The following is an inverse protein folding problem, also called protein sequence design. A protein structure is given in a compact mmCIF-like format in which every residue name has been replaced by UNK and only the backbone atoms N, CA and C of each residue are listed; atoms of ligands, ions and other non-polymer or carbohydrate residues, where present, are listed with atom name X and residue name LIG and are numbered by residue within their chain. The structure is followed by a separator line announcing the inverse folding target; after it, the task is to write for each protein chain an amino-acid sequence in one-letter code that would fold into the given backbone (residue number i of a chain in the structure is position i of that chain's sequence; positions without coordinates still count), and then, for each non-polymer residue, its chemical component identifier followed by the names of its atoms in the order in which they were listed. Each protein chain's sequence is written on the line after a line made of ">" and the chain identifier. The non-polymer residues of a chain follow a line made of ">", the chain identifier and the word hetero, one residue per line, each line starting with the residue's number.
data_IF_713507028172
#
_entry.id   IF_713507028172
#
_cell.length_a   1.000
_cell.length_b   1.000
_cell.length_c   1.000
_cell.angle_alpha   90.00
_cell.angle_beta   90.00
_cell.angle_gamma   90.00
#
_symmetry.space_group_name_H-M   'P 1'
#
loop_
_entity.id
_entity.type
_entity.pdbx_description
1 polymer ?
#
# COMPACT_ATOMS: atom_id res chain seq x y z
N UNK A 1 17.53 20.07 -6.63
CA UNK A 1 16.93 18.50 -6.15
C UNK A 1 15.50 18.79 -5.16
N UNK A 2 14.74 18.57 -5.73
CA UNK A 2 13.50 19.00 -4.41
C UNK A 2 13.52 18.70 -3.53
N UNK A 3 13.07 19.22 -2.66
CA UNK A 3 13.05 18.91 -1.41
C UNK A 3 11.79 17.46 -1.35
N UNK A 4 11.05 17.91 -1.45
CA UNK A 4 10.24 16.44 -1.72
C UNK A 4 11.05 15.30 -2.06
N UNK A 5 11.60 14.65 -3.06
CA UNK A 5 12.02 13.83 -3.48
C UNK A 5 13.45 13.25 -2.51
N UNK A 6 13.78 14.21 -1.65
CA UNK A 6 14.80 13.87 -0.49
C UNK A 6 13.91 13.48 0.46
N UNK A 7 12.26 13.87 0.56
CA UNK A 7 11.86 13.80 1.72
C UNK A 7 11.02 11.73 1.91
N UNK A 8 10.36 11.97 0.09
CA UNK A 8 10.55 10.70 -0.08
C UNK A 8 11.56 9.98 -0.28
N UNK A 9 12.64 10.05 0.14
CA UNK A 9 13.77 8.84 0.14
C UNK A 9 14.30 8.37 1.61
N UNK A 10 14.28 9.99 1.95
CA UNK A 10 14.69 9.32 3.67
C UNK A 10 13.29 8.26 4.11
N UNK A 11 11.80 8.89 3.85
CA UNK A 11 11.30 8.16 4.01
C UNK A 11 11.02 6.54 3.68
N UNK A 12 11.50 6.46 2.60
CA UNK A 12 11.37 5.07 1.82
C UNK A 12 12.67 4.29 2.38
N UNK A 13 13.30 5.45 2.78
CA UNK A 13 14.72 4.50 3.40
C UNK A 13 14.19 3.81 4.76
N UNK A 14 14.21 4.43 5.39
CA UNK A 14 12.94 3.77 6.45
C UNK A 14 12.50 2.57 6.47
N UNK A 15 11.24 2.76 5.87
CA UNK A 15 10.70 1.42 5.51
C UNK A 15 11.48 0.21 4.52
N UNK A 16 12.20 0.85 3.84
CA UNK A 16 13.05 -0.26 3.22
C UNK A 16 14.30 -1.13 4.27
N UNK A 17 14.28 -0.58 5.14
CA UNK A 17 15.66 -0.70 6.05
C UNK A 17 14.99 -1.39 7.75
N UNK A 18 13.62 -0.90 7.94
CA UNK A 18 12.87 -2.29 8.74
C UNK A 18 12.65 -3.66 7.83
N UNK A 19 12.19 -3.72 6.55
CA UNK A 19 11.87 -4.44 5.82
C UNK A 19 12.74 -5.12 5.70
N UNK A 20 14.14 -4.83 5.39
CA UNK A 20 15.45 -6.09 5.53
C UNK A 20 15.94 -6.32 6.54
N UNK A 21 15.72 -5.45 7.93
CA UNK A 21 15.92 -6.01 9.35
C UNK A 21 14.96 -7.19 9.42
N UNK A 22 13.49 -7.24 8.95
CA UNK A 22 12.44 -8.23 9.37
C UNK A 22 12.84 -9.35 8.34
N UNK A 23 12.84 -9.43 7.27
CA UNK A 23 13.99 -10.29 6.41
C UNK A 23 15.01 -10.70 7.36
N UNK A 24 15.66 -10.77 7.93
CA UNK A 24 17.19 -10.87 8.28
C UNK A 24 16.60 -12.19 9.35
N UNK A 25 15.48 -11.03 10.15
CA UNK A 25 15.05 -11.75 11.63
C UNK A 25 13.98 -13.28 11.03
N UNK A 26 13.67 -13.28 10.14
CA UNK A 26 12.98 -14.50 9.79
C UNK A 26 13.72 -15.44 9.05
N UNK A 27 15.16 -15.08 8.47
CA UNK A 27 15.95 -15.47 7.77
C UNK A 27 17.02 -16.78 9.27
N UNK A 28 17.01 -16.03 10.33
CA UNK A 28 17.81 -16.06 11.84
C UNK A 28 16.36 -17.41 12.02
N UNK A 29 15.41 -17.24 11.75
CA UNK A 29 14.07 -17.84 12.28
C UNK A 29 13.54 -17.35 13.87
N UNK A 30 13.91 -16.06 13.88
CA UNK A 30 13.32 -15.07 14.91
C UNK A 30 11.75 -14.82 15.02
N UNK A 31 11.47 -14.73 13.74
CA UNK A 31 10.10 -14.77 13.38
C UNK A 31 9.20 -15.85 12.52
N UNK A 32 7.98 -16.53 13.45
CA UNK A 32 7.56 -17.42 13.18
C UNK A 32 6.40 -17.73 12.10
N UNK A 33 6.18 -16.55 12.01
CA UNK A 33 4.45 -16.06 11.09
C UNK A 33 4.75 -16.44 9.87
N UNK A 34 3.69 -16.19 8.85
CA UNK A 34 3.38 -16.02 7.54
C UNK A 34 3.84 -14.57 7.63
N UNK A 35 5.12 -13.50 6.67
CA UNK A 35 5.22 -12.26 6.84
C UNK A 35 5.77 -11.54 5.25
N UNK A 36 4.63 -10.69 5.18
CA UNK A 36 4.59 -10.08 3.62
C UNK A 36 5.30 -8.51 3.55
N UNK A 37 6.43 -9.27 3.04
CA UNK A 37 7.07 -7.48 3.02
C UNK A 37 6.62 -7.13 1.93
N UNK A 38 7.22 -5.81 2.38
CA UNK A 38 6.47 -4.37 1.31
C UNK A 38 7.97 -3.93 0.59
N UNK A 39 9.18 -4.50 0.49
CA UNK A 39 10.54 -4.00 -0.08
C UNK A 39 9.96 -4.17 -1.33
N UNK A 40 10.63 -3.15 -1.98
CA UNK A 40 10.07 -3.13 -3.46
C UNK A 40 9.08 -1.71 -3.85
N UNK A 41 8.02 -2.45 -3.26
CA UNK A 41 7.12 -1.68 -3.26
C UNK A 41 6.94 0.00 -2.58
N UNK A 42 8.09 -0.07 -1.68
CA UNK A 42 8.22 1.35 -0.26
C UNK A 42 7.37 2.66 -0.70
N UNK A 43 7.92 2.94 -2.40
CA UNK A 43 7.87 4.33 -2.65
C UNK A 43 6.50 4.45 -3.03
N UNK A 44 5.53 3.67 -3.03
CA UNK A 44 4.02 4.20 -2.93
C UNK A 44 3.39 4.60 -1.80
N UNK A 45 4.13 3.78 -0.76
CA UNK A 45 3.00 4.55 0.50
C UNK A 45 4.31 6.18 1.38
N UNK A 46 5.26 5.76 0.76
CA UNK A 46 6.41 7.25 0.95
C UNK A 46 5.89 8.31 0.23
N UNK A 47 5.84 8.02 -1.34
CA UNK A 47 5.27 9.65 -1.93
C UNK A 47 3.26 9.41 -1.48
N UNK A 48 2.56 8.57 -1.20
CA UNK A 48 1.35 9.16 -1.12
C UNK A 48 1.41 9.90 0.47
N UNK A 49 2.51 9.41 1.21
CA UNK A 49 2.44 9.65 2.63
C UNK A 49 3.30 11.13 3.00
N UNK A 50 3.77 11.45 2.04
CA UNK A 50 4.65 12.68 1.60
C UNK A 50 3.33 14.08 0.89
N UNK A 51 2.60 13.34 -0.25
CA UNK A 51 1.86 14.27 -0.54
C UNK A 51 0.90 14.58 0.70
N UNK A 52 0.12 13.98 1.15
CA UNK A 52 -0.92 13.55 2.41
C UNK A 52 -0.01 15.06 3.22
N UNK A 53 1.06 14.97 3.66
CA UNK A 53 1.60 15.56 4.91
C UNK A 53 2.05 16.89 4.02
N UNK A 54 2.68 16.95 3.04
CA UNK A 54 2.95 18.98 2.64
C UNK A 54 1.42 19.55 2.04
N UNK A 55 0.22 18.48 2.17
CA UNK A 55 -1.26 19.77 1.79
C UNK A 55 -1.73 19.57 3.02
N UNK A 56 -1.56 18.71 4.33
CA UNK A 56 -2.07 19.08 5.43
C UNK A 56 -2.82 17.87 5.80
N UNK A 57 -3.40 16.98 4.66
CA UNK A 57 -4.17 15.68 5.12
C UNK A 57 -3.95 15.06 6.05
N UNK A 58 -4.75 14.55 6.64
CA UNK A 58 -4.89 13.25 7.82
C UNK A 58 -5.76 12.40 7.08
N UNK A 59 -5.49 11.31 6.16
CA UNK A 59 -6.96 10.42 5.25
C UNK A 59 -6.91 8.99 6.79
N UNK A 60 -7.84 9.03 6.43
CA UNK A 60 -8.53 7.53 6.63
C UNK A 60 -7.61 6.36 5.80
N UNK A 61 -7.06 5.18 6.29
CA UNK A 61 -5.84 4.78 5.62
C UNK A 61 -6.89 3.05 6.04
N UNK A 62 -7.01 2.06 4.54
CA UNK A 62 -7.15 1.18 4.51
C UNK A 62 -6.41 0.30 3.64
N UNK A 63 -5.11 -0.53 4.51
CA UNK A 63 -4.45 -1.34 4.06
C UNK A 63 -4.24 -2.39 3.68
N UNK A 64 -3.75 -3.17 2.61
CA UNK A 64 -3.77 -4.60 2.79
C UNK A 64 -2.67 -5.54 3.28
N UNK A 65 -2.60 -6.66 2.95
CA UNK A 65 -1.65 -7.22 3.99
C UNK A 65 -0.35 -6.87 3.62
N UNK A 66 0.30 -6.79 2.44
CA UNK A 66 1.45 -6.07 2.56
C UNK A 66 1.47 -4.81 3.38
N UNK A 67 0.98 -4.65 4.17
CA UNK A 67 1.21 -2.92 4.64
C UNK A 67 2.10 -2.26 5.25
N UNK A 68 3.57 -2.82 5.58
CA UNK A 68 4.15 -2.99 6.89
C UNK A 68 4.71 -1.00 6.08
N UNK A 69 5.40 -0.81 4.74
CA UNK A 69 5.38 0.43 4.20
C UNK A 69 4.44 1.15 4.49
N UNK A 70 3.29 0.99 4.18
CA UNK A 70 2.17 2.24 4.33
C UNK A 70 2.12 2.36 5.81
N UNK A 71 1.99 1.21 6.68
CA UNK A 71 2.31 1.41 8.35
C UNK A 71 2.95 2.97 8.97
N UNK A 72 4.54 2.68 8.31
CA UNK A 72 5.93 3.14 8.36
C UNK A 72 5.83 4.67 7.80
N UNK A 73 5.56 4.73 6.78
CA UNK A 73 5.39 5.85 5.67
C UNK A 73 4.40 6.60 6.47
N UNK A 74 3.25 6.15 7.18
CA UNK A 74 2.41 7.15 7.74
C UNK A 74 2.88 7.32 8.97
N UNK A 75 3.62 7.07 9.58
CA UNK A 75 4.63 7.21 11.41
C UNK A 75 3.91 7.21 11.99
N UNK A 76 3.46 5.77 11.82
CA UNK A 76 2.43 4.74 13.02
C UNK A 76 4.21 4.44 13.51
N UNK A 77 3.41 3.89 14.82
CA UNK A 77 4.98 3.70 15.78
C UNK A 77 5.56 1.97 15.63
N UNK A 78 6.94 2.14 15.09
CA UNK A 78 7.46 1.13 14.48
C UNK A 78 7.83 -0.01 16.10
N UNK A 79 8.14 0.07 16.68
CA UNK A 79 8.07 -0.11 18.00
C UNK A 79 6.61 -1.38 18.15
N UNK A 80 5.90 -0.62 17.82
CA UNK A 80 4.22 -1.18 17.99
C UNK A 80 4.32 -2.47 16.80
N UNK A 81 4.70 -2.29 15.45
CA UNK A 81 5.07 -3.02 14.58
C UNK A 81 5.46 -4.43 14.49
N UNK A 82 6.93 -4.04 15.24
CA UNK A 82 8.16 -5.47 15.88
C UNK A 82 7.33 -6.10 16.58
N UNK A 83 6.95 -5.67 18.07
CA UNK A 83 6.24 -6.20 18.89
C UNK A 83 4.98 -7.07 18.21
N UNK A 84 4.26 -6.56 17.13
CA UNK A 84 3.43 -7.44 16.51
C UNK A 84 3.68 -8.59 16.02
N UNK A 85 4.95 -8.22 14.93
CA UNK A 85 5.61 -9.65 14.10
C UNK A 85 6.57 -10.66 15.38
N UNK A 86 6.38 -9.95 16.29
CA UNK A 86 7.00 -11.17 17.55
C UNK A 86 6.08 -11.92 18.23
N UNK A 87 4.77 -11.21 18.40
CA UNK A 87 3.42 -11.89 18.89
C UNK A 87 3.25 -11.66 20.15
N UNK A 88 3.56 -10.21 20.62
CA UNK A 88 3.53 -9.59 21.89
C UNK A 88 2.50 -8.87 21.83
N UNK A 89 1.94 -9.27 23.02
CA UNK A 89 0.82 -8.13 23.76
C UNK A 89 0.58 -6.38 23.18
N UNK A 90 2.20 -5.94 23.10
CA UNK A 90 2.54 -4.29 23.14
C UNK A 90 2.48 -4.12 21.55
N UNK A 91 2.18 -5.72 20.29
CA UNK A 91 1.78 -4.69 19.41
C UNK A 91 0.67 -4.42 18.81
N UNK A 92 0.46 -3.96 17.88
CA UNK A 92 -0.66 -3.26 17.33
C UNK A 92 -1.51 -3.32 16.93
N UNK A 93 -2.14 -4.60 17.22
CA UNK A 93 -2.90 -5.73 17.02
C UNK A 93 -3.14 -6.64 18.17
N UNK A 94 -2.25 -6.70 19.23
CA UNK A 94 -2.23 -7.36 20.15
C UNK A 94 -1.24 -8.45 20.51
N UNK A 95 -0.60 -8.63 19.02
CA UNK A 95 0.36 -9.87 18.95
C UNK A 95 -0.78 -10.98 17.71
N UNK A 96 -1.29 -10.63 17.48
CA UNK A 96 -2.47 -11.57 17.12
C UNK A 96 -2.91 -11.46 15.37
N UNK A 97 -2.30 -10.28 15.19
CA UNK A 97 -2.86 -9.73 13.67
C UNK A 97 -1.33 -9.97 12.84
N UNK A 98 -0.44 -10.33 13.21
CA UNK A 98 0.87 -10.81 13.04
C UNK A 98 1.16 -9.76 11.80
N UNK A 99 1.91 -10.41 10.77
CA UNK A 99 1.57 -8.81 9.49
C UNK A 99 0.86 -8.74 8.61
N UNK A 100 -0.41 -9.51 8.69
CA UNK A 100 -1.46 -9.13 7.61
C UNK A 100 -2.59 -7.94 8.29
N UNK A 101 -2.67 -8.08 9.43
CA UNK A 101 -3.76 -6.78 10.52
C UNK A 101 -3.45 -6.06 11.42
N UNK A 102 -2.26 -5.64 10.90
CA UNK A 102 -1.74 -3.90 11.62
C UNK A 102 -2.73 -2.88 11.32
N UNK A 103 -2.25 -2.43 12.16
CA UNK A 103 -3.13 -1.10 12.37
C UNK A 103 -2.67 -0.13 13.53
N UNK A 104 -3.06 0.81 13.66
CA UNK A 104 -2.99 2.41 14.42
C UNK A 104 -4.14 3.31 14.53
N UNK A 105 -4.87 2.94 15.81
CA UNK A 105 -6.12 4.19 16.17
C UNK A 105 -5.30 5.73 15.64
N UNK A 106 -4.31 5.66 16.17
CA UNK A 106 -3.64 7.93 16.48
C UNK A 106 -3.26 7.67 15.01
N UNK A 107 -3.13 7.09 14.25
CA UNK A 107 -2.52 7.03 12.44
C UNK A 107 -4.11 7.06 11.56
N UNK A 108 -5.02 6.81 12.09
CA UNK A 108 -6.44 6.27 11.10
C UNK A 108 -5.69 5.09 10.01
N UNK A 109 -5.24 4.24 10.60
CA UNK A 109 -4.46 3.02 10.07
C UNK A 109 -5.64 2.24 10.44
N UNK A 110 -6.35 1.09 9.10
CA UNK A 110 -7.26 0.44 9.46
C UNK A 110 -6.89 -0.83 8.87
N UNK A 111 -6.26 -1.96 9.53
CA UNK A 111 -5.82 -3.09 9.34
C UNK A 111 -6.74 -4.10 8.73
N UNK A 112 -6.19 -5.19 7.57
CA UNK A 112 -6.87 -5.95 7.17
C UNK A 112 -7.16 -7.04 7.67
N UNK A 113 -8.23 -8.11 7.80
CA UNK A 113 -8.84 -8.55 7.55
C UNK A 113 -8.57 -10.30 7.19
N UNK A 114 -8.30 -10.62 6.43
CA UNK A 114 -7.33 -12.03 6.04
C UNK A 114 -7.83 -11.95 4.53
N UNK A 115 -9.57 -11.33 4.41
CA UNK A 115 -10.12 -11.70 3.26
C UNK A 115 -9.83 -10.38 2.02
N UNK A 116 -9.04 -10.83 1.17
CA UNK A 116 -7.97 -10.07 -0.28
C UNK A 116 -9.32 -9.37 -0.50
N UNK A 117 -8.87 -7.96 -0.92
CA UNK A 117 -9.52 -6.88 -1.32
C UNK A 117 -11.19 -6.52 -0.64
N UNK A 118 -11.38 -7.05 0.79
CA UNK A 118 -12.51 -6.60 1.59
C UNK A 118 -12.40 -5.57 2.42
N UNK A 119 -11.20 -4.61 2.45
CA UNK A 119 -11.15 -3.31 2.93
C UNK A 119 -11.84 -2.43 1.91
N UNK A 120 -12.04 -2.54 0.92
CA UNK A 120 -12.56 -1.68 -0.03
C UNK A 120 -14.04 -1.36 -0.26
N UNK A 121 -15.04 -2.28 -0.18
CA UNK A 121 -16.09 -1.68 -0.09
C UNK A 121 -16.55 -1.44 2.20
N UNK A 122 -15.67 -2.18 2.55
CA UNK A 122 -15.43 -1.40 4.83
C UNK A 122 -15.14 -0.09 4.29
N UNK A 123 -14.44 0.32 3.49
CA UNK A 123 -13.59 1.91 3.66
C UNK A 123 -14.57 2.96 2.66
N UNK A 124 -15.15 2.22 2.02
CA UNK A 124 -16.79 2.71 1.19
C UNK A 124 -17.33 3.48 1.81
N UNK A 125 -17.92 2.29 2.99
CA UNK A 125 -19.01 2.63 4.04
C UNK A 125 -18.61 3.27 5.06
N UNK A 126 -17.14 3.45 5.56
CA UNK A 126 -16.61 4.35 6.56
C UNK A 126 -16.75 5.87 5.85
N UNK A 127 -15.73 5.65 4.44
CA UNK A 127 -16.13 7.49 4.28
C UNK A 127 -17.59 7.65 3.77
N UNK A 128 -18.54 7.29 2.86
CA UNK A 128 -19.84 7.77 3.09
C UNK A 128 -20.31 8.24 4.35
N UNK A 129 -19.98 7.72 5.25
CA UNK A 129 -20.62 8.20 6.54
C UNK A 129 -19.64 9.37 7.00
N UNK A 130 -18.25 9.57 7.00
CA UNK A 130 -17.75 10.23 7.72
C UNK A 130 -17.26 11.87 6.88
N UNK A 131 -17.29 10.90 5.37
CA UNK A 131 -16.93 12.54 4.53
C UNK A 131 -15.40 13.11 4.25
N UNK A 132 -14.98 12.04 5.22
CA UNK A 132 -13.38 12.17 5.41
C UNK A 132 -12.62 11.63 4.39
N UNK A 133 -10.76 12.48 3.42
CA UNK A 133 -10.00 11.74 2.71
C UNK A 133 -9.96 10.20 3.26
N UNK A 134 -9.96 9.19 2.24
CA UNK A 134 -9.53 7.83 2.84
C UNK A 134 -8.91 7.15 1.28
N UNK A 135 -8.33 6.63 1.95
CA UNK A 135 -7.09 5.93 0.79
C UNK A 135 -7.35 4.23 1.23
N UNK A 136 -7.16 3.67 0.17
CA UNK A 136 -7.21 2.03 0.26
C UNK A 136 -6.54 1.49 -0.58
N UNK A 137 -5.72 0.93 0.21
CA UNK A 137 -4.33 0.08 -0.71
C UNK A 137 -4.58 -1.62 -0.63
N UNK A 138 -4.61 -1.78 -2.29
CA UNK A 138 -5.17 -2.91 -2.96
C UNK A 138 -3.92 -3.64 -3.76
N UNK A 139 -3.45 -4.99 -3.84
CA UNK A 139 -2.93 -5.67 -4.57
C UNK A 139 -3.60 -5.63 -5.96
N UNK A 140 -2.80 -5.92 -7.21
CA UNK A 140 -3.44 -5.97 -8.59
C UNK A 140 -4.03 -7.29 -8.75
N UNK A 141 -4.32 -8.30 -7.70
CA UNK A 141 -5.15 -9.54 -8.07
C UNK A 141 -6.39 -9.06 -7.13
N UNK A 142 -6.35 -8.47 -5.58
CA UNK A 142 -7.20 -8.36 -4.87
C UNK A 142 -8.38 -7.40 -5.28
N UNK A 143 -7.87 -6.76 -6.44
CA UNK A 143 -8.52 -5.59 -7.08
C UNK A 143 -9.60 -6.31 -7.99
N UNK A 144 -9.56 -7.49 -8.64
CA UNK A 144 -10.35 -7.95 -9.01
C UNK A 144 -11.27 -8.72 -8.55
N UNK A 145 -11.68 -8.73 -7.46
CA UNK A 145 -12.48 -9.47 -6.67
C UNK A 145 -13.67 -8.87 -7.08
N UNK A 146 -15.06 -9.05 -6.75
CA UNK A 146 -16.18 -8.94 -7.53
C UNK A 146 -16.98 -7.35 -6.32
N UNK A 147 -16.56 -7.84 -5.30
CA UNK A 147 -16.74 -6.46 -4.23
C UNK A 147 -16.07 -5.08 -4.08
N UNK A 148 -14.89 -5.47 -4.75
CA UNK A 148 -13.93 -4.45 -5.22
C UNK A 148 -14.43 -3.55 -6.08
N UNK A 149 -14.94 -4.46 -7.16
CA UNK A 149 -15.30 -3.54 -8.40
C UNK A 149 -16.73 -2.52 -8.13
N UNK A 150 -17.89 -3.22 -6.98
CA UNK A 150 -18.87 -2.91 -6.66
C UNK A 150 -18.66 -1.74 -5.60
N UNK A 151 -17.59 -1.94 -4.91
CA UNK A 151 -17.07 -0.59 -4.12
C UNK A 151 -16.66 0.36 -4.84
N UNK A 152 -15.81 0.70 -6.24
CA UNK A 152 -15.20 1.44 -6.89
C UNK A 152 -16.19 2.32 -7.44
N UNK A 153 -17.76 1.28 -7.77
CA UNK A 153 -19.02 2.13 -8.60
C UNK A 153 -19.80 2.49 -7.74
N UNK A 154 -19.80 2.15 -6.13
CA UNK A 154 -20.21 2.99 -5.50
C UNK A 154 -19.72 4.49 -4.83
N UNK A 155 -18.56 4.14 -5.07
CA UNK A 155 -17.59 5.44 -4.75
C UNK A 155 -17.72 6.81 -5.73
N UNK A 156 -17.89 6.00 -6.74
CA UNK A 156 -17.91 7.09 -8.11
C UNK A 156 -19.29 7.40 -7.81
N UNK A 157 -20.40 6.59 -7.44
CA UNK A 157 -21.63 7.22 -7.46
C UNK A 157 -22.34 8.16 -6.29
N UNK A 158 -21.38 8.05 -5.18
CA UNK A 158 -21.93 8.84 -4.38
C UNK A 158 -20.73 10.08 -4.41
N UNK A 159 -19.79 10.19 -5.80
CA UNK A 159 -18.92 11.13 -5.61
C UNK A 159 -17.76 11.38 -3.99
N UNK A 160 -17.50 9.94 -3.41
CA UNK A 160 -16.64 9.91 -2.15
C UNK A 160 -15.68 10.46 -2.25
N UNK A 161 -14.62 11.32 -1.23
CA UNK A 161 -13.17 11.30 -1.82
C UNK A 161 -12.50 10.63 -1.06
N UNK A 162 -12.68 9.84 -2.28
CA UNK A 162 -11.53 8.36 -1.86
C UNK A 162 -10.18 8.12 -3.31
N UNK A 163 -9.50 8.17 -2.23
CA UNK A 163 -8.31 7.33 -3.09
C UNK A 163 -7.77 5.63 -3.13
N UNK A 164 -8.73 5.14 -4.47
CA UNK A 164 -7.84 3.52 -4.43
C UNK A 164 -6.67 2.99 -4.87
N UNK A 165 -5.30 3.09 -3.94
CA UNK A 165 -4.48 2.60 -4.44
C UNK A 165 -4.00 1.04 -5.14
N UNK A 166 -3.63 1.04 -6.46
CA UNK A 166 -3.92 -0.84 -6.72
C UNK A 166 -2.05 -0.55 -7.06
N UNK A 167 -1.37 -1.34 -6.11
CA UNK A 167 -0.10 -1.90 -6.06
C UNK A 167 0.25 -3.10 -7.33
N UNK A 168 0.46 -2.71 -8.27
CA UNK A 168 0.43 -3.66 -9.52
C UNK A 168 1.71 -4.09 -9.69
N UNK A 169 2.19 -5.18 -8.74
CA UNK A 169 3.60 -6.27 -9.10
C UNK A 169 3.37 -7.27 -10.09
N UNK A 170 2.33 -7.03 -10.71
CA UNK A 170 2.20 -8.19 -11.58
C UNK A 170 1.73 -9.58 -11.27
N UNK A 171 1.82 -9.74 -9.85
CA UNK A 171 1.52 -10.91 -9.14
C UNK A 171 1.02 -11.54 -7.98
N UNK A 172 0.08 -12.50 -8.71
CA UNK A 172 -0.77 -13.08 -7.67
C UNK A 172 -0.24 -14.08 -6.56
N UNK A 173 0.27 -14.20 -5.68
CA UNK A 173 1.61 -14.79 -5.17
C UNK A 173 2.25 -14.87 -6.42
N UNK A 174 2.38 -16.38 -7.04
CA UNK A 174 3.56 -16.50 -8.13
C UNK A 174 2.67 -16.48 -9.66
N UNK A 175 1.27 -15.99 -9.89
CA UNK A 175 0.34 -15.87 -11.30
C UNK A 175 0.42 -14.54 -11.64
N UNK A 176 1.07 -14.55 -13.28
CA UNK A 176 0.97 -13.31 -13.50
C UNK A 176 -0.08 -12.57 -13.76
N UNK A 177 0.18 -11.39 -13.91
CA UNK A 177 -1.37 -10.56 -14.50
C UNK A 177 -2.43 -10.86 -15.59
N UNK A 178 -1.40 -11.21 -16.34
CA UNK A 178 -1.80 -11.64 -17.84
C UNK A 178 -2.37 -13.07 -18.31
N UNK A 179 -2.36 -13.96 -17.24
CA UNK A 179 -2.93 -15.27 -16.96
C UNK A 179 -4.57 -15.43 -16.03
N UNK A 180 -4.32 -14.00 -15.97
CA UNK A 180 -5.74 -13.95 -14.78
C UNK A 180 -6.65 -12.62 -15.34
N UNK A 181 -5.95 -12.13 -16.09
CA UNK A 181 -7.22 -10.79 -16.83
C UNK A 181 -6.12 -10.23 -18.00
N UNK A 182 -7.07 -9.96 -19.08
CA UNK A 182 -6.57 -8.99 -20.17
C UNK A 182 -7.16 -7.68 -20.00
N UNK A 183 -7.61 -6.91 -19.24
CA UNK A 183 -8.18 -5.86 -19.01
C UNK A 183 -7.09 -5.00 -17.53
N UNK A 184 -6.99 -3.32 -17.40
CA UNK A 184 -6.47 -2.73 -16.32
C UNK A 184 -7.99 -2.01 -15.98
N UNK A 185 -7.08 -1.90 -14.83
CA UNK A 185 -7.55 -1.65 -13.47
C UNK A 185 -7.79 -0.44 -13.57
N UNK A 186 -7.26 0.83 -14.28
CA UNK A 186 -7.54 1.98 -14.24
C UNK A 186 -8.54 1.84 -15.31
N UNK A 187 -9.38 1.29 -16.18
CA UNK A 187 -9.74 1.30 -17.43
C UNK A 187 -10.98 1.01 -16.57
N UNK A 188 -11.56 0.38 -15.84
CA UNK A 188 -12.45 -0.23 -14.88
C UNK A 188 -12.87 0.97 -14.35
N UNK A 189 -12.32 1.43 -13.40
CA UNK A 189 -12.02 2.85 -13.08
C UNK A 189 -13.05 3.64 -13.88
N UNK A 190 -12.49 4.65 -15.09
CA UNK A 190 -13.03 4.94 -15.76
C UNK A 190 -14.42 4.72 -16.73
N UNK A 191 -14.69 3.24 -16.48
CA UNK A 191 -15.88 2.74 -16.74
C UNK A 191 -16.97 3.21 -15.92
N UNK A 192 -16.28 3.13 -14.46
CA UNK A 192 -17.42 4.17 -13.93
C UNK A 192 -17.32 5.28 -13.50
N UNK A 193 -16.72 6.15 -14.46
CA UNK A 193 -16.68 7.73 -14.15
C UNK A 193 -16.02 8.11 -13.16
N UNK A 194 -15.02 7.21 -12.89
CA UNK A 194 -14.11 7.25 -11.90
C UNK A 194 -12.65 8.28 -12.80
N UNK A 195 -11.78 8.62 -12.27
CA UNK A 195 -10.35 8.73 -12.67
C UNK A 195 -9.93 8.07 -12.33
N UNK A 196 -9.59 7.12 -13.52
CA UNK A 196 -8.21 6.02 -13.14
C UNK A 196 -6.96 6.77 -13.89
N UNK A 197 -5.82 6.24 -13.14
CA UNK A 197 -4.88 6.86 -13.94
C UNK A 197 -3.80 5.35 -13.64
N UNK A 198 -3.07 4.83 -14.90
CA UNK A 198 -1.78 4.16 -14.60
C UNK A 198 -1.09 4.92 -14.72
N UNK A 199 0.35 4.35 -13.85
CA UNK A 199 1.85 4.89 -13.22
C UNK A 199 2.60 4.04 -12.96
N UNK A 200 3.98 4.41 -12.78
CA UNK A 200 4.80 3.78 -12.53
C UNK A 200 5.09 4.09 -11.03
N UNK A 201 6.37 3.67 -10.08
CA UNK A 201 6.20 4.14 -8.77
C UNK A 201 7.39 5.34 -8.61
N UNK A 202 7.81 5.56 -9.54
CA UNK A 202 8.62 7.07 -9.38
C UNK A 202 8.19 8.26 -9.07
N UNK A 203 8.46 8.69 -7.48
CA UNK A 203 7.82 9.91 -6.51
C UNK A 203 7.33 10.93 -7.24
N UNK A 204 7.81 11.17 -8.50
CA UNK A 204 7.54 12.62 -9.29
C UNK A 204 6.23 12.77 -10.27
N UNK A 205 6.13 11.46 -10.52
CA UNK A 205 5.12 10.41 -11.38
C UNK A 205 4.09 10.70 -10.54
N UNK A 206 3.92 9.99 -9.36
CA UNK A 206 3.25 9.74 -8.47
C UNK A 206 2.86 11.07 -8.12
N UNK A 207 3.31 11.94 -7.46
CA UNK A 207 3.46 13.32 -7.13
C UNK A 207 1.96 13.88 -8.11
N UNK A 208 2.75 13.97 -9.31
CA UNK A 208 1.99 14.52 -10.08
C UNK A 208 0.65 13.68 -10.38
N UNK A 209 0.54 12.57 -10.42
CA UNK A 209 -0.96 11.56 -10.69
C UNK A 209 -1.68 11.70 -10.04
N UNK A 210 -1.13 12.24 -8.51
CA UNK A 210 -2.16 12.92 -6.94
C UNK A 210 -2.77 14.09 -6.80
N UNK A 211 -2.20 15.12 -7.59
CA UNK A 211 -3.22 16.07 -8.06
C UNK A 211 -4.56 16.17 -8.12
N UNK A 212 -4.92 17.23 -7.23
CA UNK A 212 -6.60 17.32 -6.97
C UNK A 212 -7.32 15.70 -6.16
N UNK A 213 -6.12 15.05 -5.71
CA UNK A 213 -6.59 13.62 -5.18
C UNK A 213 -7.89 14.19 -4.30
N UNK A 214 -8.83 13.19 -3.67
CA UNK A 214 -9.84 13.85 -3.04
C UNK A 214 -10.68 14.55 -3.47
N UNK A 215 -11.19 15.46 -4.39
CA UNK A 215 -12.08 16.24 -4.88
C UNK A 215 -13.02 15.70 -5.85
N UNK A 216 -12.78 14.16 -6.40
CA UNK A 216 -13.23 13.18 -6.94
C UNK A 216 -12.96 11.95 -6.37
N UNK A 217 -13.59 11.19 -6.34
CA UNK A 217 -13.12 9.17 -5.91
C UNK A 217 -11.96 8.91 -7.49
N UNK A 218 -11.16 8.64 -6.99
CA UNK A 218 -10.10 8.27 -8.41
C UNK A 218 -9.52 6.38 -7.81
N UNK A 219 -8.55 6.44 -8.67
CA UNK A 219 -8.60 4.90 -8.93
C UNK A 219 -6.48 5.12 -9.17
N UNK A 220 -5.79 4.59 -8.89
CA UNK A 220 -4.35 4.71 -8.84
C UNK A 220 -3.99 3.39 -9.28
N UNK A 221 -3.91 2.90 -10.48
CA UNK A 221 -2.36 1.82 -10.90
C UNK A 221 -1.54 1.96 -10.49
N UNK A 222 -0.66 1.99 -9.68
CA UNK A 222 1.05 1.73 -9.47
C UNK A 222 1.61 1.00 -9.97
N UNK A 223 2.36 0.34 -11.27
CA UNK A 223 3.25 -0.44 -11.62
C UNK A 223 4.49 -0.59 -10.98
N UNK A 224 4.80 -1.54 -10.27
CA UNK A 224 5.64 -1.42 -8.98
C UNK A 224 6.33 -2.58 -9.08
N UNK A 225 7.60 -3.03 -8.49
CA UNK A 225 8.12 -4.69 -8.23
C UNK A 225 8.25 -5.15 -6.97
N UNK A 226 7.90 -6.01 -6.42
CA UNK A 226 8.15 -6.93 -5.41
C UNK A 226 9.51 -7.82 -4.95
N UNK A 227 10.60 -6.82 -3.72
CA UNK A 227 11.87 -7.53 -3.97
C UNK A 227 12.22 -9.35 -3.23
N UNK A 228 10.74 -9.52 -2.52
CA UNK A 228 11.10 -10.54 -1.65
C UNK A 228 9.92 -11.29 -1.82
N UNK A 229 9.39 -12.40 -2.18
CA UNK A 229 8.16 -13.49 -2.24
C UNK A 229 7.32 -13.14 -1.82
N UNK A 230 6.04 -13.58 -1.97
CA UNK A 230 4.94 -13.04 -2.06
C UNK A 230 4.97 -13.48 0.34
N UNK A 231 5.39 -14.38 0.64
CA UNK A 231 5.40 -14.78 2.18
C UNK A 231 7.20 -15.03 2.55
N UNK A 232 7.58 -14.70 3.41
CA UNK A 232 8.74 -15.28 4.34
C UNK A 232 10.35 -14.58 3.96
N UNK A 233 10.92 -15.36 3.47
CA UNK A 233 12.38 -14.50 3.34
C UNK A 233 13.04 -15.22 2.42
N UNK A 234 12.56 -15.35 1.17
CA UNK A 234 13.17 -15.61 -0.29
C UNK A 234 13.21 -14.05 -0.66
N UNK A 235 14.02 -14.30 -2.16
CA UNK A 235 13.78 -13.15 -3.57
C UNK A 235 13.36 -13.63 -4.52
N UNK A 236 12.25 -12.88 -4.97
CA UNK A 236 11.66 -13.38 -5.93
C UNK A 236 12.51 -13.55 -7.75
N UNK A 237 13.40 -12.73 -7.51
CA UNK A 237 14.49 -12.41 -8.82
C UNK A 237 15.87 -11.45 -8.57
N UNK A 238 16.53 -11.82 -8.77
CA UNK A 238 17.77 -11.22 -8.41
C UNK A 238 17.89 -10.10 -9.06
N UNK A 239 17.19 -10.41 -10.45
CA UNK A 239 17.49 -8.89 -11.60
C UNK A 239 16.76 -8.55 -11.96
N UNK A 240 16.04 -8.10 -10.75
CA UNK A 240 14.09 -7.27 -10.78
C UNK A 240 14.78 -5.97 -10.67
N UNK A 241 13.91 -4.84 -11.39
CA UNK A 241 14.43 -3.43 -11.29
C UNK A 241 13.98 -2.88 -10.09
N UNK A 242 14.62 -2.33 -8.88
CA UNK A 242 14.41 -1.65 -7.49
C UNK A 242 14.57 -0.13 -7.60
N UNK A 243 13.41 0.57 -7.31
CA UNK A 243 13.10 1.71 -7.42
C UNK A 243 13.83 2.33 -6.04
N UNK A 244 14.30 1.38 -5.11
CA UNK A 244 14.99 2.27 -4.16
C UNK A 244 16.23 2.27 -4.30
N UNK A 245 17.24 1.59 -5.18
CA UNK A 245 18.66 1.46 -5.61
C UNK A 245 18.97 2.28 -6.49
N UNK A 246 17.61 2.59 -7.47
CA UNK A 246 17.85 3.53 -8.45
C UNK A 246 17.74 5.28 -8.06
N UNK A 247 17.03 5.30 -7.12
CA UNK A 247 16.63 6.38 -6.62
C UNK A 247 18.04 7.00 -5.57
N UNK A 248 18.47 5.71 -4.63
CA UNK A 248 19.93 6.11 -3.99
C UNK A 248 21.06 6.05 -4.99
N UNK A 249 20.89 5.70 -5.98
CA UNK A 249 22.59 6.29 -6.62
C UNK A 249 21.95 7.48 -7.86
N UNK A 250 20.87 7.95 -7.62
CA UNK A 250 20.68 9.72 -8.12
C UNK A 250 21.20 10.44 -7.43
N UNK A 251 20.83 10.60 -5.69
CA UNK A 251 20.71 11.20 -4.53
C UNK A 251 22.25 11.57 -4.05
#
# INVERSE_FOLDING_TARGET
>A
MSNFRINVFKRASFCRNFENYVFNGIQQKLLKFPIYLSAGQEYISATIAQVMRDAGIEPNIFIQHRGNSTYLAHDAPPKQLIDELLGRKSGCAYGMGGSASIRSKEKKIFGHDGLMGSQAPIAVGHCYVSREPTIVHLGDASAEEDYVLGALGWASTKNLPMLFVVEDNNLSILTEKRVRRNWEMHDVAKAFNMRGIDVDDHPLHLKKALEGVFSEPMLLNVNTHRKYWHSGAGIDDEGIFDRYEEEKSFL
#
